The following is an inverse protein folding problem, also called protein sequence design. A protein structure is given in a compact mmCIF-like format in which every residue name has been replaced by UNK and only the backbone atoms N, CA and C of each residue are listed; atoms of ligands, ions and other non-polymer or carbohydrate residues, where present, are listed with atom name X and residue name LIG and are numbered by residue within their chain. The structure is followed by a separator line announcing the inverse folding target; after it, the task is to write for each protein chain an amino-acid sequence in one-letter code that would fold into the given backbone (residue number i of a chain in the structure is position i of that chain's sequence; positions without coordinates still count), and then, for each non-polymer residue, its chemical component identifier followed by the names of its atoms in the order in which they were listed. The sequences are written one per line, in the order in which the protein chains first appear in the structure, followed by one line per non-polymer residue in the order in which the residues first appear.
data_IF_876673381744
#
_entry.id   IF_876673381744
#
_cell.length_a   1.000
_cell.length_b   1.000
_cell.length_c   1.000
_cell.angle_alpha   90.00
_cell.angle_beta   90.00
_cell.angle_gamma   90.00
#
_symmetry.space_group_name_H-M   'P 1'
#
loop_
_entity.id
_entity.type
_entity.pdbx_description
1 polymer ?
#
# COMPACT_ATOMS: atom_id res chain seq x y z
N UNK A 1 33.83 12.94 0.87
CA UNK A 1 32.53 13.36 1.91
C UNK A 1 31.71 14.57 1.53
N UNK A 2 31.03 14.94 1.01
CA UNK A 2 30.51 16.37 0.62
C UNK A 2 31.47 17.01 -0.23
N UNK A 3 31.50 16.21 -1.82
CA UNK A 3 32.10 16.22 -2.52
C UNK A 3 31.60 17.09 -3.49
N UNK A 4 30.57 17.37 -3.57
CA UNK A 4 29.20 18.30 -3.78
C UNK A 4 29.77 19.73 -3.77
N UNK A 5 30.51 20.11 -2.98
CA UNK A 5 30.46 21.52 -2.36
C UNK A 5 32.58 21.45 -2.20
N UNK A 6 33.17 20.55 -2.76
CA UNK A 6 34.54 20.42 -2.63
C UNK A 6 35.13 21.25 -4.08
N UNK A 7 36.31 21.85 -3.88
CA UNK A 7 36.57 22.38 -5.00
C UNK A 7 37.34 21.65 -5.96
N UNK A 8 36.78 21.46 -7.35
CA UNK A 8 37.16 20.60 -8.03
C UNK A 8 38.68 20.19 -8.22
N UNK A 9 39.75 21.06 -8.59
CA UNK A 9 40.61 20.73 -8.59
C UNK A 9 41.54 19.81 -6.98
N UNK A 10 41.21 20.14 -6.11
CA UNK A 10 41.12 19.35 -4.86
C UNK A 10 40.60 17.84 -5.41
N UNK A 11 39.49 17.92 -5.44
CA UNK A 11 38.83 16.66 -5.71
C UNK A 11 39.14 15.55 -6.60
N UNK A 12 40.01 16.39 -8.01
CA UNK A 12 40.47 15.24 -8.70
C UNK A 12 41.69 14.60 -7.78
N UNK A 13 42.47 15.24 -7.59
CA UNK A 13 43.74 15.15 -6.92
C UNK A 13 43.76 14.00 -5.86
N UNK A 14 42.75 14.48 -4.93
CA UNK A 14 42.72 13.68 -4.13
C UNK A 14 41.81 11.75 -4.77
N UNK A 15 40.45 11.94 -5.86
CA UNK A 15 40.44 10.80 -6.18
C UNK A 15 42.04 9.78 -7.22
N UNK A 16 42.40 10.88 -8.12
CA UNK A 16 43.89 10.08 -7.86
C UNK A 16 44.86 9.29 -7.76
N UNK A 17 45.00 9.96 -6.21
CA UNK A 17 46.12 9.85 -5.45
C UNK A 17 44.96 8.13 -4.33
N UNK A 18 44.17 8.35 -4.10
CA UNK A 18 43.45 7.61 -3.51
C UNK A 18 43.28 6.15 -4.60
N UNK A 19 42.76 6.25 -5.44
CA UNK A 19 43.21 5.15 -6.81
C UNK A 19 44.83 4.89 -6.87
N UNK A 20 45.68 5.70 -7.06
CA UNK A 20 47.05 4.90 -7.16
C UNK A 20 47.07 4.83 -5.83
N UNK A 21 47.23 4.54 -4.77
CA UNK A 21 47.02 3.76 -3.23
C UNK A 21 46.46 2.76 -3.40
N UNK A 22 45.75 2.12 -4.56
CA UNK A 22 44.83 0.87 -4.35
C UNK A 22 43.82 0.59 -4.09
N UNK A 23 42.90 1.74 -4.36
CA UNK A 23 41.33 1.32 -4.32
C UNK A 23 40.76 1.41 -5.61
N UNK A 24 39.54 0.30 -5.32
CA UNK A 24 39.70 -0.21 -6.42
C UNK A 24 38.24 0.79 -6.58
N UNK A 25 37.62 1.30 -5.71
CA UNK A 25 36.18 1.71 -5.55
C UNK A 25 36.22 3.04 -4.89
N UNK A 26 36.13 4.36 -5.53
CA UNK A 26 35.93 5.47 -4.81
C UNK A 26 34.26 5.74 -5.30
N UNK A 27 34.17 6.40 -4.02
CA UNK A 27 32.98 7.05 -3.91
C UNK A 27 32.40 8.38 -3.61
N UNK A 28 31.86 8.88 -4.52
CA UNK A 28 31.65 10.54 -4.57
C UNK A 28 30.16 10.78 -4.02
N UNK A 29 30.11 11.22 -2.86
CA UNK A 29 28.70 11.25 -1.92
C UNK A 29 28.07 12.71 -2.06
N UNK A 30 27.11 13.04 -2.59
CA UNK A 30 26.60 14.22 -2.13
C UNK A 30 25.52 14.44 -1.06
N UNK A 31 26.20 14.56 0.38
CA UNK A 31 26.45 14.54 1.19
C UNK A 31 24.29 15.46 2.08
N UNK A 32 24.48 16.52 1.37
CA UNK A 32 23.46 17.32 1.52
C UNK A 32 22.16 17.43 1.06
N UNK A 33 21.85 16.31 -0.09
CA UNK A 33 20.49 16.29 -0.41
C UNK A 33 20.73 18.00 -1.61
N UNK A 34 21.64 18.95 -2.36
CA UNK A 34 21.12 19.80 -2.61
C UNK A 34 21.52 20.17 -4.14
N UNK A 35 22.69 19.49 -4.93
CA UNK A 35 22.93 19.47 -5.95
C UNK A 35 21.89 19.50 -7.23
N UNK A 36 21.87 19.95 -8.27
CA UNK A 36 20.80 19.48 -9.37
C UNK A 36 21.43 18.65 -10.11
N UNK A 37 20.76 17.81 -11.12
CA UNK A 37 21.15 17.24 -11.96
C UNK A 37 22.37 17.22 -12.88
N UNK A 38 22.04 18.09 -13.36
CA UNK A 38 23.19 19.15 -14.26
C UNK A 38 24.51 19.11 -13.30
N UNK A 39 24.70 19.35 -12.17
CA UNK A 39 25.42 20.29 -11.80
C UNK A 39 26.49 18.88 -11.30
N UNK A 40 25.76 17.72 -10.48
CA UNK A 40 26.11 16.43 -10.24
C UNK A 40 26.66 15.49 -11.53
N UNK A 41 25.98 15.39 -12.61
CA UNK A 41 26.29 15.09 -13.36
C UNK A 41 27.32 15.59 -14.39
N UNK A 42 27.50 16.89 -14.17
CA UNK A 42 29.34 17.62 -14.81
C UNK A 42 30.35 17.54 -13.42
N UNK A 43 30.38 17.04 -12.49
CA UNK A 43 30.96 17.05 -11.54
C UNK A 43 31.30 15.19 -11.90
N UNK A 44 30.49 14.38 -11.61
CA UNK A 44 31.14 13.09 -12.39
C UNK A 44 31.47 12.99 -13.94
N UNK A 45 31.23 13.57 -15.00
CA UNK A 45 32.03 13.98 -15.83
C UNK A 45 33.19 14.45 -16.24
N UNK A 46 33.40 15.40 -15.01
CA UNK A 46 34.50 16.11 -14.26
C UNK A 46 35.72 14.93 -14.29
N UNK A 47 35.72 14.59 -13.37
CA UNK A 47 36.21 13.17 -12.65
C UNK A 47 36.31 12.61 -13.69
N UNK A 48 36.09 11.86 -14.30
CA UNK A 48 35.72 10.64 -15.39
C UNK A 48 36.67 11.35 -16.35
N UNK A 49 36.77 12.73 -16.60
CA UNK A 49 37.62 13.25 -17.69
C UNK A 49 39.29 14.18 -17.50
N UNK A 50 39.18 14.06 -16.08
CA UNK A 50 40.71 14.85 -15.15
C UNK A 50 41.08 14.11 -14.59
N UNK A 51 40.72 12.87 -13.84
CA UNK A 51 41.48 12.14 -13.32
C UNK A 51 42.60 10.57 -13.79
N UNK A 52 43.47 10.76 -14.42
CA UNK A 52 44.13 10.08 -15.32
C UNK A 52 44.26 8.66 -15.24
N UNK A 53 43.73 7.96 -13.63
CA UNK A 53 43.77 6.70 -13.27
C UNK A 53 42.24 6.21 -13.38
N UNK A 54 41.49 7.08 -13.57
CA UNK A 54 40.09 7.06 -13.22
C UNK A 54 39.50 5.61 -13.66
N UNK A 55 39.76 4.95 -14.43
CA UNK A 55 39.53 3.98 -15.34
C UNK A 55 40.07 2.45 -14.55
N UNK A 56 41.10 2.68 -13.31
CA UNK A 56 41.39 1.54 -12.71
C UNK A 56 40.63 1.20 -11.67
N UNK A 57 39.89 2.17 -11.51
CA UNK A 57 38.41 2.03 -10.09
C UNK A 57 37.19 2.04 -10.55
N UNK A 58 36.28 1.70 -9.86
CA UNK A 58 34.98 1.81 -10.11
C UNK A 58 34.30 3.49 -9.26
N UNK A 59 34.09 4.25 -10.05
CA UNK A 59 33.30 5.80 -9.28
C UNK A 59 32.00 5.19 -8.84
N UNK A 60 31.76 5.46 -7.43
CA UNK A 60 30.91 4.83 -6.89
C UNK A 60 29.85 6.69 -6.51
N UNK A 61 28.36 6.18 -6.53
CA UNK A 61 28.21 7.42 -6.04
C UNK A 61 27.19 7.37 -5.03
N UNK A 62 26.49 8.25 -3.84
CA UNK A 62 25.86 8.10 -3.05
C UNK A 62 25.13 9.52 -2.53
N UNK A 63 23.78 9.54 -3.15
CA UNK A 63 22.98 10.52 -3.07
C UNK A 63 22.32 10.87 -1.85
N UNK A 64 21.96 11.90 -1.15
CA UNK A 64 20.90 12.10 -0.34
C UNK A 64 20.11 12.60 -0.97
N UNK A 65 18.60 13.15 -0.31
CA UNK A 65 17.57 13.53 -1.17
C UNK A 65 16.80 14.82 -0.20
N UNK A 66 17.60 15.35 0.43
CA UNK A 66 17.35 16.80 1.00
C UNK A 66 16.64 17.83 -0.03
N UNK A 67 16.28 17.50 -1.37
CA UNK A 67 15.63 18.41 -1.83
C UNK A 67 14.73 17.36 -3.32
N UNK A 68 14.92 15.99 -2.72
CA UNK A 68 13.91 15.08 -3.83
C UNK A 68 14.83 14.53 -4.77
N UNK A 69 15.82 15.23 -5.15
CA UNK A 69 16.83 14.89 -6.16
C UNK A 69 17.56 13.08 -6.65
N UNK A 70 17.48 13.04 -5.35
CA UNK A 70 18.75 11.96 -5.10
C UNK A 70 18.68 10.14 -6.17
N UNK A 71 16.75 10.31 -6.90
CA UNK A 71 17.33 9.56 -7.83
C UNK A 71 17.97 10.06 -9.32
N UNK A 72 17.29 10.97 -9.37
CA UNK A 72 17.82 12.06 -10.46
C UNK A 72 18.99 12.04 -10.41
N UNK A 73 19.63 12.64 -9.49
CA UNK A 73 21.12 12.33 -9.86
C UNK A 73 22.24 11.27 -9.52
N UNK A 74 21.25 10.26 -9.30
CA UNK A 74 22.19 8.94 -9.83
C UNK A 74 22.04 8.28 -10.94
N UNK A 75 20.55 8.95 -11.63
CA UNK A 75 20.79 8.32 -13.19
C UNK A 75 21.52 9.41 -13.86
N UNK A 76 21.78 10.45 -13.56
CA UNK A 76 22.88 10.85 -14.27
C UNK A 76 24.20 10.70 -14.02
N UNK A 77 24.64 10.60 -12.85
CA UNK A 77 25.82 9.94 -12.86
C UNK A 77 26.40 9.10 -13.30
N UNK A 78 25.31 7.47 -13.57
CA UNK A 78 25.33 6.18 -14.28
C UNK A 78 26.05 6.66 -15.74
N UNK A 79 24.99 7.71 -16.10
CA UNK A 79 25.66 8.50 -17.54
C UNK A 79 26.48 9.24 -17.90
N UNK A 80 27.22 9.45 -16.74
CA UNK A 80 28.07 10.85 -17.04
C UNK A 80 29.40 9.57 -16.93
N UNK A 81 29.30 7.84 -16.35
CA UNK A 81 30.38 7.28 -15.92
C UNK A 81 30.35 6.36 -15.02
N UNK A 82 29.73 6.62 -13.90
CA UNK A 82 29.22 6.01 -12.72
C UNK A 82 28.96 4.86 -12.77
N UNK A 83 29.45 3.75 -11.63
CA UNK A 83 29.62 2.38 -12.28
C UNK A 83 28.86 1.56 -10.80
N UNK A 84 28.31 2.15 -9.75
CA UNK A 84 27.84 1.58 -8.50
C UNK A 84 27.04 3.17 -8.41
N UNK A 85 26.04 2.88 -7.50
CA UNK A 85 25.07 3.65 -6.77
C UNK A 85 25.23 3.27 -5.66
N UNK A 86 25.13 3.70 -4.22
CA UNK A 86 24.82 3.59 -2.95
C UNK A 86 23.38 3.83 -2.87
N UNK A 87 22.81 2.81 -2.74
CA UNK A 87 20.94 3.28 -2.11
C UNK A 87 20.43 2.50 -1.05
N UNK A 88 19.26 2.69 -1.00
CA UNK A 88 18.73 2.02 -0.13
C UNK A 88 17.32 1.76 -0.17
N UNK A 89 16.82 0.50 0.07
CA UNK A 89 15.27 0.25 -0.16
C UNK A 89 14.51 1.13 0.97
N UNK A 90 13.15 1.53 0.11
CA UNK A 90 12.12 2.65 0.52
C UNK A 90 13.10 4.06 0.84
N UNK A 91 14.45 4.05 -0.07
CA UNK A 91 14.98 5.52 0.29
C UNK A 91 15.14 5.63 1.13
N UNK A 92 15.40 4.61 2.16
CA UNK A 92 15.91 4.97 4.31
C UNK A 92 17.28 5.54 4.26
N UNK A 93 17.61 6.47 5.43
CA UNK A 93 18.48 6.98 5.34
C UNK A 93 18.59 8.00 6.62
N UNK A 94 19.73 8.79 6.43
CA UNK A 94 19.67 10.41 7.85
C UNK A 94 18.64 11.13 6.49
N UNK A 95 17.68 12.05 7.60
CA UNK A 95 16.97 13.44 7.15
C UNK A 95 15.80 12.86 6.18
N UNK A 96 15.61 13.03 4.97
CA UNK A 96 15.05 12.67 4.29
C UNK A 96 15.47 11.45 3.35
N UNK A 97 16.38 11.06 3.86
CA UNK A 97 17.23 9.96 3.58
C UNK A 97 17.58 9.66 1.97
N UNK A 98 17.60 8.33 1.43
CA UNK A 98 19.15 8.19 0.43
C UNK A 98 18.39 7.75 -0.65
N UNK A 99 19.63 7.78 -2.27
CA UNK A 99 19.14 7.29 -3.50
C UNK A 99 17.49 5.85 -2.94
N UNK A 100 16.41 5.95 -4.04
CA UNK A 100 15.81 4.46 -3.49
C UNK A 100 16.18 3.69 -4.52
N UNK A 101 16.21 2.69 -3.93
CA UNK A 101 16.70 0.96 -4.67
C UNK A 101 15.99 0.87 -6.13
N UNK A 102 14.67 0.65 -5.34
CA UNK A 102 13.52 0.37 -6.45
C UNK A 102 13.26 1.43 -7.73
N UNK A 103 13.44 2.55 -7.03
CA UNK A 103 13.69 3.94 -8.23
C UNK A 103 14.25 3.71 -9.13
N UNK A 104 15.63 3.85 -8.86
CA UNK A 104 16.84 3.57 -9.51
C UNK A 104 16.72 2.21 -10.59
N UNK A 105 16.35 1.49 -9.86
CA UNK A 105 16.12 -0.29 -10.50
C UNK A 105 15.29 -0.13 -11.55
N UNK A 106 14.07 0.71 -11.14
CA UNK A 106 12.57 0.25 -12.42
C UNK A 106 13.03 1.16 -13.25
N UNK A 107 13.55 2.68 -12.96
CA UNK A 107 13.91 3.56 -13.95
C UNK A 107 14.67 2.85 -15.69
N UNK A 108 15.85 2.27 -14.95
CA UNK A 108 16.57 1.55 -15.88
C UNK A 108 15.93 0.30 -16.56
N UNK A 109 15.26 -0.35 -15.88
CA UNK A 109 14.51 -1.67 -16.46
C UNK A 109 13.18 -0.99 -17.21
N UNK A 110 12.62 -0.13 -16.79
CA UNK A 110 11.16 0.46 -17.73
C UNK A 110 11.77 1.26 -19.00
N UNK A 111 12.45 1.93 -19.05
CA UNK A 111 13.16 2.58 -19.73
C UNK A 111 14.52 2.46 -20.95
N UNK A 112 14.36 1.31 -21.02
CA UNK A 112 15.55 0.26 -21.43
C UNK A 112 15.46 1.54 -22.87
N UNK A 113 14.84 1.76 -23.52
CA UNK A 113 14.33 2.69 -24.86
C UNK A 113 15.94 3.79 -24.52
N UNK A 114 16.02 3.97 -23.58
CA UNK A 114 16.80 5.04 -23.29
C UNK A 114 17.94 4.54 -22.19
N UNK A 115 18.17 3.77 -21.59
CA UNK A 115 19.07 2.99 -20.28
C UNK A 115 19.55 2.40 -21.29
N UNK A 116 19.49 1.66 -22.63
CA UNK A 116 19.83 0.56 -23.31
C UNK A 116 21.21 0.04 -22.86
N UNK A 117 22.01 0.68 -22.23
CA UNK A 117 23.31 0.39 -22.16
C UNK A 117 24.00 -0.33 -20.99
N UNK A 118 22.56 -0.16 -20.20
CA UNK A 118 22.62 -0.53 -18.42
C UNK A 118 21.72 -1.03 -17.71
N UNK A 119 21.60 -1.90 -17.24
CA UNK A 119 21.71 -3.02 -16.64
C UNK A 119 21.53 -3.20 -14.85
N UNK A 120 20.94 -3.97 -14.14
CA UNK A 120 20.54 -4.05 -12.97
C UNK A 120 20.85 -6.14 -12.79
N UNK A 121 21.61 -6.85 -12.17
CA UNK A 121 21.26 -8.20 -12.00
C UNK A 121 20.23 -8.30 -10.89
N UNK A 122 19.32 -7.19 -10.18
CA UNK A 122 18.31 -6.94 -9.26
C UNK A 122 17.04 -7.77 -9.95
N UNK A 123 16.96 -8.94 -8.54
CA UNK A 123 15.30 -9.86 -9.31
C UNK A 123 14.52 -8.82 -8.48
N UNK A 124 14.14 -7.81 -9.92
CA UNK A 124 12.81 -6.75 -9.49
C UNK A 124 11.44 -7.39 -8.71
N UNK A 125 11.59 -8.67 -8.74
CA UNK A 125 9.88 -9.32 -8.11
C UNK A 125 9.88 -9.61 -6.94
N UNK A 126 11.38 -9.34 -5.88
CA UNK A 126 11.40 -9.08 -4.48
C UNK A 126 11.39 -7.66 -4.26
N UNK A 127 11.32 -6.60 -5.05
CA UNK A 127 11.32 -5.72 -4.82
C UNK A 127 10.14 -4.84 -3.54
N UNK A 128 8.98 -5.62 -3.87
CA UNK A 128 8.07 -5.40 -3.08
C UNK A 128 8.15 -5.76 -1.75
N UNK A 129 8.05 -7.20 -1.67
CA UNK A 129 8.33 -8.50 -0.49
C UNK A 129 9.66 -7.57 0.42
N UNK A 130 10.58 -7.07 -0.14
CA UNK A 130 11.65 -6.25 0.52
C UNK A 130 11.17 -5.32 1.28
N UNK A 131 10.66 -4.52 0.49
CA UNK A 131 9.90 -2.90 0.76
C UNK A 131 9.59 -3.30 1.94
N UNK A 132 7.69 -4.48 2.05
CA UNK A 132 7.35 -4.37 3.15
C UNK A 132 8.08 -5.19 4.19
N UNK A 133 9.09 -6.14 4.22
CA UNK A 133 10.01 -6.33 5.54
C UNK A 133 10.72 -5.24 5.65
N UNK A 134 11.35 -4.43 5.56
CA UNK A 134 12.08 -3.62 5.74
C UNK A 134 11.11 -2.47 6.56
N UNK A 135 9.73 -1.92 6.03
CA UNK A 135 8.75 -1.76 6.48
C UNK A 135 8.85 -1.64 7.96
N UNK A 136 8.43 -3.34 8.16
CA UNK A 136 7.57 -3.87 8.99
C UNK A 136 9.23 -4.09 10.38
N UNK A 137 10.28 -4.54 9.99
CA UNK A 137 11.47 -4.85 11.05
C UNK A 137 11.84 -3.14 11.23
N UNK A 138 12.11 -1.96 10.72
CA UNK A 138 12.25 -0.79 10.80
C UNK A 138 11.46 -0.13 11.69
N UNK A 139 10.23 -0.60 11.75
CA UNK A 139 8.82 0.36 12.01
C UNK A 139 8.76 1.93 11.29
N UNK A 140 9.18 1.91 10.61
CA UNK A 140 8.39 3.11 9.59
C UNK A 140 7.29 2.64 7.94
N UNK A 141 6.25 3.07 7.80
CA UNK A 141 5.67 2.81 7.42
C UNK A 141 6.46 3.66 5.60
N UNK A 142 5.67 2.78 4.38
CA UNK A 142 6.00 3.34 3.30
C UNK A 142 5.02 4.31 3.18
N UNK A 143 5.48 5.41 2.66
CA UNK A 143 4.44 6.59 1.97
C UNK A 143 3.54 5.77 1.03
N UNK A 144 2.15 6.07 1.19
CA UNK A 144 0.90 5.66 0.17
C UNK A 144 1.50 5.69 -1.41
N UNK A 145 1.80 6.83 -1.73
CA UNK A 145 2.36 7.30 -2.87
C UNK A 145 3.59 7.66 -3.60
N UNK A 146 4.73 6.51 -2.53
CA UNK A 146 5.71 6.46 -2.97
C UNK A 146 5.64 5.67 -4.30
N UNK A 147 6.36 6.44 -5.25
CA UNK A 147 6.62 5.40 -6.36
C UNK A 147 7.32 4.14 -6.43
N UNK A 148 6.78 3.06 -7.17
CA UNK A 148 6.99 1.81 -7.19
C UNK A 148 6.44 0.47 -5.99
N UNK A 149 6.81 1.25 -4.57
CA UNK A 149 6.42 0.20 -3.65
C UNK A 149 5.53 0.97 -3.03
N UNK A 150 4.75 2.39 -2.64
CA UNK A 150 3.39 2.59 -2.77
C UNK A 150 2.28 2.31 -2.83
N UNK A 151 1.50 1.91 -1.62
CA UNK A 151 0.06 0.97 -1.85
C UNK A 151 -0.88 1.94 -3.08
N UNK A 152 -0.59 2.89 -3.09
CA UNK A 152 -1.69 3.40 -4.40
C UNK A 152 -0.63 3.41 -5.48
N UNK A 153 0.75 2.88 -5.64
CA UNK A 153 1.44 3.05 -7.03
C UNK A 153 1.26 2.87 -7.89
N UNK A 154 0.09 1.28 -7.81
CA UNK A 154 -0.75 0.98 -9.22
C UNK A 154 -2.10 0.33 -8.67
N UNK A 155 -2.96 1.94 -8.24
CA UNK A 155 -4.15 1.83 -7.71
C UNK A 155 -4.83 2.66 -8.70
N UNK A 156 -5.72 3.03 -9.03
CA UNK A 156 -6.55 3.46 -10.08
C UNK A 156 -7.87 4.02 -9.31
N UNK A 157 -8.31 4.85 -9.23
CA UNK A 157 -9.62 5.66 -8.53
C UNK A 157 -10.22 6.27 -9.39
N UNK A 158 -10.11 6.97 -10.33
CA UNK A 158 -10.47 7.94 -11.09
C UNK A 158 -11.29 7.17 -12.60
N UNK A 159 -12.83 7.28 -13.28
CA UNK A 159 -13.56 6.63 -13.94
C UNK A 159 -12.61 6.30 -15.05
N UNK A 160 -11.45 7.42 -15.28
CA UNK A 160 -11.53 7.30 -16.87
C UNK A 160 -9.93 6.74 -16.61
N UNK A 161 -9.34 6.14 -15.86
CA UNK A 161 -8.20 5.82 -15.89
C UNK A 161 -8.64 4.21 -15.60
N UNK A 162 -9.54 4.27 -14.86
CA UNK A 162 -10.10 2.41 -14.83
C UNK A 162 -10.88 2.22 -15.61
N UNK A 163 -11.43 2.66 -16.46
CA UNK A 163 -12.02 2.36 -18.23
C UNK A 163 -10.84 2.05 -18.74
N UNK A 164 -9.81 3.45 -18.79
CA UNK A 164 -8.61 2.78 -20.11
C UNK A 164 -8.20 1.51 -19.58
N UNK A 165 -7.35 1.57 -18.37
CA UNK A 165 -6.90 -0.20 -17.58
C UNK A 165 -7.82 -1.62 -18.34
N UNK A 166 -8.82 -1.43 -17.92
CA UNK A 166 -10.00 -2.39 -18.50
C UNK A 166 -9.97 -2.77 -19.83
N UNK A 167 -9.31 -1.82 -20.29
CA UNK A 167 -9.53 -1.94 -21.98
C UNK A 167 -8.19 -2.41 -22.22
N UNK A 168 -7.27 -1.48 -22.24
CA UNK A 168 -5.99 -1.37 -21.85
C UNK A 168 -4.95 -1.32 -21.06
N UNK A 169 -4.30 -2.03 -20.27
CA UNK A 169 -3.27 -2.13 -19.42
C UNK A 169 -2.36 -0.85 -19.00
N UNK A 170 -1.61 -1.11 -20.36
CA UNK A 170 -0.32 -0.32 -20.95
C UNK A 170 -0.75 1.12 -21.11
N UNK A 171 -2.09 1.75 -21.51
CA UNK A 171 -2.40 3.24 -21.18
C UNK A 171 -2.27 3.71 -20.07
N UNK A 172 -2.41 3.50 -18.88
CA UNK A 172 -2.06 4.00 -17.63
C UNK A 172 -0.92 3.38 -16.43
N UNK A 173 -0.59 1.83 -17.12
CA UNK A 173 0.88 1.16 -16.64
C UNK A 173 1.18 0.94 -16.94
N UNK A 174 3.06 1.66 -17.15
CA UNK A 174 4.45 1.32 -17.81
C UNK A 174 4.59 0.10 -17.07
N UNK A 175 4.65 -0.10 -16.06
CA UNK A 175 5.33 -0.87 -15.43
C UNK A 175 4.18 -2.04 -15.09
N UNK A 176 4.25 -3.93 -15.56
CA UNK A 176 3.57 -4.65 -14.86
C UNK A 176 3.84 -5.01 -13.21
N UNK A 177 2.66 -4.46 -12.59
CA UNK A 177 3.11 -4.46 -10.84
C UNK A 177 3.43 -6.28 -10.58
N UNK A 178 3.09 -7.31 -11.08
CA UNK A 178 3.50 -8.33 -11.42
C UNK A 178 5.26 -8.63 -11.15
N UNK A 179 5.57 -7.95 -12.19
CA UNK A 179 7.40 -7.83 -12.74
C UNK A 179 7.98 -7.50 -11.06
N UNK A 180 7.05 -6.88 -10.13
CA UNK A 180 7.97 -5.82 -9.09
C UNK A 180 7.77 -6.19 -7.87
N UNK A 181 6.28 -7.57 -7.55
CA UNK A 181 5.80 -8.33 -6.40
C UNK A 181 4.83 -8.14 -6.10
N UNK A 182 4.01 -6.93 -6.88
CA UNK A 182 2.50 -6.95 -6.53
C UNK A 182 2.10 -7.84 -7.32
N UNK A 183 0.73 -8.42 -6.31
CA UNK A 183 -0.09 -9.15 -6.74
C UNK A 183 -0.76 -9.28 -7.98
N UNK A 184 -1.41 -7.97 -7.97
CA UNK A 184 -1.97 -7.27 -9.26
C UNK A 184 -1.95 -6.20 -9.08
N UNK A 185 -2.64 -4.90 -9.83
CA UNK A 185 -3.34 -3.50 -9.89
C UNK A 185 -4.86 -3.60 -8.70
N UNK A 186 -5.10 -2.28 -7.85
CA UNK A 186 -6.14 -1.99 -7.70
C UNK A 186 -6.87 -1.37 -8.00
N UNK A 187 -7.90 -1.68 -8.31
CA UNK A 187 -8.90 -0.67 -9.18
C UNK A 187 -9.85 -0.37 -7.55
N UNK A 188 -9.61 0.86 -7.02
CA UNK A 188 -10.23 1.34 -5.85
C UNK A 188 -11.93 1.89 -6.63
N UNK A 189 -12.48 1.25 -5.94
CA UNK A 189 -13.92 1.98 -6.40
C UNK A 189 -14.20 3.57 -5.39
N UNK A 190 -14.46 4.59 -6.15
CA UNK A 190 -14.81 6.06 -5.14
C UNK A 190 -15.86 6.58 -5.84
N UNK A 191 -16.48 8.03 -5.55
CA UNK A 191 -17.91 8.08 -5.71
C UNK A 191 -17.45 9.04 -7.85
N UNK A 192 -16.19 8.85 -8.22
CA UNK A 192 -15.64 8.93 -8.99
C UNK A 192 -15.37 7.56 -10.46
N UNK A 193 -15.73 6.54 -9.64
CA UNK A 193 -15.93 5.49 -10.31
C UNK A 193 -17.00 5.40 -11.20
N UNK A 194 -16.84 4.85 -12.44
CA UNK A 194 -18.12 4.45 -13.25
C UNK A 194 -18.36 3.26 -13.16
N UNK A 195 -19.53 3.56 -13.69
CA UNK A 195 -20.65 2.18 -14.07
C UNK A 195 -19.95 0.87 -14.23
N UNK A 196 -18.79 1.43 -15.65
CA UNK A 196 -18.03 -0.13 -15.87
C UNK A 196 -17.15 -0.43 -15.07
N UNK A 197 -16.59 0.32 -14.17
CA UNK A 197 -15.57 -0.04 -13.02
C UNK A 197 -16.54 -0.98 -11.98
N UNK A 198 -17.41 -0.38 -11.55
CA UNK A 198 -18.22 -1.22 -10.75
C UNK A 198 -18.56 -2.12 -11.67
N UNK A 199 -19.68 -2.27 -13.01
CA UNK A 199 -20.00 -3.55 -13.27
C UNK A 199 -18.74 -4.67 -13.16
N UNK A 200 -17.79 -4.83 -13.41
CA UNK A 200 -16.21 -5.33 -13.60
C UNK A 200 -15.54 -5.81 -12.18
N UNK A 201 -15.78 -4.75 -11.22
CA UNK A 201 -15.59 -5.42 -9.56
C UNK A 201 -16.76 -6.67 -9.52
N UNK A 202 -17.45 -6.13 -9.79
CA UNK A 202 -19.00 -6.84 -9.31
C UNK A 202 -18.85 -8.42 -10.13
N UNK A 203 -18.84 -8.22 -11.29
CA UNK A 203 -18.20 -9.39 -12.29
C UNK A 203 -16.90 -10.54 -11.38
N UNK A 204 -15.99 -9.61 -11.13
CA UNK A 204 -15.14 -10.69 -10.31
C UNK A 204 -15.28 -11.06 -8.98
N UNK A 205 -16.41 -10.28 -8.66
CA UNK A 205 -16.88 -11.04 -7.26
C UNK A 205 -17.97 -12.08 -7.45
N UNK A 206 -18.32 -12.66 -8.66
CA UNK A 206 -19.10 -13.18 -9.16
C UNK A 206 -20.90 -13.35 -9.69
N UNK A 207 -21.24 -11.53 -9.60
CA UNK A 207 -22.34 -11.11 -9.29
C UNK A 207 -22.55 -10.75 -11.30
N UNK A 208 -23.48 -11.44 -12.11
CA UNK A 208 -23.42 -11.07 -12.79
C UNK A 208 -25.07 -9.63 -13.04
N UNK A 209 -24.89 -8.63 -13.38
CA UNK A 209 -25.78 -7.36 -13.42
C UNK A 209 -26.59 -7.25 -14.50
N UNK A 210 -27.50 -7.02 -14.73
CA UNK A 210 -27.83 -6.22 -16.58
C UNK A 210 -27.77 -5.02 -16.17
N UNK A 211 -28.35 -3.84 -17.22
CA UNK A 211 -27.95 -2.72 -17.23
C UNK A 211 -28.89 -2.05 -16.32
N UNK A 212 -30.38 -2.35 -16.01
CA UNK A 212 -31.45 -2.17 -15.11
C UNK A 212 -30.71 -2.39 -13.51
N UNK A 213 -30.24 -3.78 -13.25
CA UNK A 213 -29.77 -3.39 -11.84
C UNK A 213 -28.56 -3.16 -11.57
N UNK A 214 -27.72 -2.99 -13.03
CA UNK A 214 -27.04 -1.34 -12.69
C UNK A 214 -26.94 -0.55 -11.98
N UNK A 215 -27.52 0.12 -12.93
CA UNK A 215 -28.36 1.39 -12.31
C UNK A 215 -28.89 1.85 -10.78
N UNK A 216 -29.71 0.48 -10.68
CA UNK A 216 -30.02 0.70 -9.00
C UNK A 216 -28.61 0.34 -8.06
N UNK A 217 -28.02 -0.59 -8.43
CA UNK A 217 -26.51 -0.58 -7.39
C UNK A 217 -25.70 0.40 -7.61
N UNK A 218 -25.64 0.84 -8.79
CA UNK A 218 -24.37 2.22 -9.13
C UNK A 218 -25.38 3.55 -8.28
N UNK A 219 -26.57 3.89 -7.93
CA UNK A 219 -27.18 4.59 -6.90
C UNK A 219 -26.81 4.23 -5.37
N UNK A 220 -26.92 3.41 -5.49
CA UNK A 220 -26.70 2.45 -3.58
C UNK A 220 -24.87 2.73 -3.88
N UNK A 221 -24.10 2.37 -4.43
CA UNK A 221 -23.07 2.35 -4.30
C UNK A 221 -22.25 4.11 -4.65
N UNK A 222 -23.16 5.05 -5.14
CA UNK A 222 -22.75 6.33 -5.42
C UNK A 222 -22.98 7.00 -2.90
N UNK A 223 -24.02 6.41 -2.65
CA UNK A 223 -24.07 6.97 -1.44
C UNK A 223 -23.38 6.37 -0.26
N UNK A 224 -22.69 4.87 -0.24
CA UNK A 224 -21.77 4.41 0.58
C UNK A 224 -20.99 5.22 0.23
N UNK A 225 -20.21 5.30 -0.96
CA UNK A 225 -19.05 5.84 -1.44
C UNK A 225 -18.96 7.27 -0.78
N UNK A 226 -20.07 7.85 -1.11
CA UNK A 226 -20.20 9.53 -0.19
C UNK A 226 -19.60 9.35 0.86
N UNK A 227 -19.79 8.62 1.84
CA UNK A 227 -19.77 8.10 3.40
C UNK A 227 -18.38 7.58 3.48
N UNK A 228 -17.98 6.60 2.85
CA UNK A 228 -16.61 6.14 2.66
C UNK A 228 -15.95 6.40 1.18
N UNK A 229 -14.83 7.18 2.10
CA UNK A 229 -13.47 7.46 0.98
C UNK A 229 -13.05 6.15 -0.53
N UNK A 230 -13.11 5.29 -0.03
CA UNK A 230 -13.01 4.03 -0.64
C UNK A 230 -14.02 2.98 -0.32
N UNK A 231 -14.65 2.13 -1.59
CA UNK A 231 -15.60 1.08 -1.26
C UNK A 231 -15.28 -0.30 -1.32
N UNK A 232 -14.99 -0.98 -0.47
CA UNK A 232 -14.42 -2.90 -0.32
C UNK A 232 -15.61 -3.42 -1.08
N UNK A 233 -15.36 -4.53 -1.02
CA UNK A 233 -15.65 -5.89 -1.48
C UNK A 233 -16.85 -6.18 -0.82
N UNK A 234 -16.67 -5.62 0.70
CA UNK A 234 -17.74 -6.29 1.48
C UNK A 234 -18.99 -5.31 1.29
N UNK A 235 -18.90 -4.42 1.15
CA UNK A 235 -19.89 -2.99 0.95
C UNK A 235 -20.59 -3.29 -0.30
N UNK A 236 -19.74 -3.68 -1.24
CA UNK A 236 -20.41 -4.49 -2.65
C UNK A 236 -21.84 -5.47 -2.49
N UNK A 237 -21.02 -6.89 -1.94
CA UNK A 237 -22.06 -7.80 -1.07
C UNK A 237 -22.90 -7.27 -0.29
N UNK A 238 -22.37 -6.52 0.36
CA UNK A 238 -23.73 -5.91 0.97
C UNK A 238 -25.40 -4.99 0.27
N UNK A 239 -24.35 -3.94 -0.78
CA UNK A 239 -24.95 -3.53 -1.85
C UNK A 239 -26.19 -4.61 -2.60
N UNK A 240 -25.43 -5.51 -2.73
CA UNK A 240 -25.98 -6.59 -3.53
C UNK A 240 -27.18 -7.35 -3.06
N UNK A 241 -26.66 -7.67 -1.62
CA UNK A 241 -27.33 -8.32 -0.37
C UNK A 241 -29.06 -7.39 -0.66
N UNK A 242 -28.92 -6.22 -0.47
CA UNK A 242 -29.98 -5.58 -0.02
C UNK A 242 -30.79 -5.61 -1.13
N UNK A 243 -29.88 -5.67 -2.59
CA UNK A 243 -31.14 -6.06 -3.79
C UNK A 243 -31.53 -7.36 -4.08
N UNK A 244 -30.85 -8.45 -3.12
CA UNK A 244 -31.33 -10.11 -3.29
C UNK A 244 -32.27 -10.59 -2.31
N UNK A 245 -31.55 -9.13 -0.73
CA UNK A 245 -32.74 -9.42 -0.20
C UNK A 245 -34.30 -8.40 0.12
N UNK A 246 -35.17 -8.97 -0.33
CA UNK A 246 -36.34 -8.41 0.20
C UNK A 246 -37.01 -9.76 0.88
N UNK A 247 -36.22 -10.10 1.90
CA UNK A 247 -36.13 -10.94 3.21
C UNK A 247 -36.43 -10.13 4.41
N UNK A 248 -37.53 -10.17 5.05
CA UNK A 248 -37.91 -9.08 6.22
C UNK A 248 -36.93 -9.82 7.56
N UNK A 249 -36.54 -8.33 8.48
CA UNK A 249 -36.05 -9.16 9.37
C UNK A 249 -36.46 -9.79 10.22
N UNK A 250 -35.93 -11.17 10.09
CA UNK A 250 -36.23 -12.11 11.10
C UNK A 250 -35.86 -12.18 12.48
N UNK A 251 -35.12 -10.93 12.73
CA UNK A 251 -34.51 -10.93 14.24
C UNK A 251 -33.52 -9.64 14.47
N UNK A 252 -34.21 -8.38 15.22
CA UNK A 252 -33.34 -7.44 15.61
C UNK A 252 -33.32 -7.67 17.50
N UNK A 253 -31.89 -7.27 17.48
CA UNK A 253 -31.66 -7.04 18.57
C UNK A 253 -32.27 -5.16 19.30
N UNK A 254 -32.52 -5.73 20.47
CA UNK A 254 -33.48 -4.84 21.40
C UNK A 254 -32.61 -4.09 22.34
N UNK A 255 -31.62 -5.27 23.38
CA UNK A 255 -30.58 -4.62 24.20
C UNK A 255 -29.64 -5.74 24.57
N UNK A 256 -28.75 -5.16 25.05
CA UNK A 256 -27.78 -6.58 24.91
C UNK A 256 -27.17 -5.56 26.84
N UNK A 257 -26.46 -6.47 27.90
CA UNK A 257 -26.31 -5.77 29.03
C UNK A 257 -24.83 -6.73 28.90
N UNK A 258 -23.72 -6.17 29.27
CA UNK A 258 -22.62 -6.48 29.56
C UNK A 258 -21.82 -6.90 30.97
N UNK A 259 -21.42 -7.52 31.53
CA UNK A 259 -20.81 -7.08 33.04
C UNK A 259 -19.05 -8.16 32.72
N UNK A 260 -18.48 -7.59 32.58
CA UNK A 260 -16.97 -7.48 32.39
C UNK A 260 -15.91 -7.09 33.11
N UNK A 261 -14.84 -7.85 34.06
CA UNK A 261 -13.80 -7.03 34.96
C UNK A 261 -12.75 -8.41 34.87
N UNK A 262 -11.65 -8.03 35.47
CA UNK A 262 -10.70 -9.01 36.14
C UNK A 262 -10.63 -10.04 37.00
N UNK A 263 -11.56 -10.02 37.41
CA UNK A 263 -11.58 -11.14 37.96
C UNK A 263 -13.24 -11.99 38.07
N UNK A 264 -14.02 -11.50 37.21
CA UNK A 264 -15.15 -11.89 36.83
C UNK A 264 -15.48 -12.50 35.37
N UNK A 265 -16.40 -13.54 35.64
CA UNK A 265 -16.04 -14.06 34.06
C UNK A 265 -17.16 -13.17 33.12
N UNK A 266 -16.38 -13.25 32.13
CA UNK A 266 -17.37 -12.10 31.22
C UNK A 266 -18.83 -12.48 30.49
N UNK A 267 -20.15 -11.73 31.25
CA UNK A 267 -21.26 -12.25 30.85
C UNK A 267 -22.40 -11.31 30.06
N UNK A 268 -22.29 -12.07 28.95
CA UNK A 268 -23.50 -10.77 28.01
C UNK A 268 -24.83 -11.57 28.17
N UNK A 269 -25.72 -10.75 28.37
CA UNK A 269 -27.47 -10.60 27.92
C UNK A 269 -27.70 -10.29 26.96
N UNK A 270 -28.37 -10.68 26.09
CA UNK A 270 -28.85 -10.22 24.64
C UNK A 270 -30.56 -9.77 24.95
N UNK A 271 -31.14 -9.27 24.54
CA UNK A 271 -32.76 -9.80 24.44
C UNK A 271 -32.73 -9.10 22.64
N UNK A 272 -33.21 -10.14 22.25
CA UNK A 272 -33.75 -10.40 20.36
C UNK A 272 -34.89 -10.16 20.62
N UNK A 273 -35.44 -9.47 19.73
CA UNK A 273 -36.90 -9.34 18.62
C UNK A 273 -36.70 -10.47 18.05
N UNK A 274 -38.14 -11.21 17.71
CA UNK A 274 -38.56 -12.35 16.80
C UNK A 274 -39.93 -11.98 16.58
N UNK A 275 -40.41 -12.83 15.63
CA UNK A 275 -41.91 -12.70 14.82
C UNK A 275 -43.02 -13.31 16.66
N UNK A 276 -42.26 -14.10 17.58
CA UNK A 276 -43.45 -14.47 19.01
C UNK A 276 -43.07 -13.28 19.79
N UNK A 277 -41.82 -11.93 19.62
CA UNK A 277 -41.38 -11.19 20.68
C UNK A 277 -40.24 -11.36 21.00
N UNK A 278 -39.69 -10.82 22.53
CA UNK A 278 -38.29 -10.73 22.89
C UNK A 278 -37.47 -11.77 23.32
N UNK A 279 -37.20 -12.34 22.90
CA UNK A 279 -36.44 -13.48 23.34
C UNK A 279 -34.76 -13.33 24.09
N UNK A 280 -34.71 -13.58 25.25
CA UNK A 280 -33.55 -12.97 26.47
C UNK A 280 -32.92 -14.66 26.63
N UNK A 281 -31.29 -14.65 26.46
CA UNK A 281 -30.55 -15.22 26.23
C UNK A 281 -28.93 -14.59 26.81
N UNK A 282 -28.75 -15.28 28.03
CA UNK A 282 -27.37 -14.62 28.65
C UNK A 282 -26.34 -16.02 28.61
N UNK A 283 -24.75 -15.81 28.35
CA UNK A 283 -23.79 -16.69 27.98
C UNK A 283 -22.48 -16.05 29.58
N UNK A 284 -21.88 -17.06 29.26
CA UNK A 284 -20.14 -16.82 29.55
C UNK A 284 -19.37 -16.49 28.28
N UNK A 285 -17.82 -16.11 28.46
CA UNK A 285 -17.00 -16.03 27.29
C UNK A 285 -15.38 -15.78 27.79
N UNK A 286 -14.56 -15.81 27.02
CA UNK A 286 -13.35 -15.19 27.26
C UNK A 286 -13.41 -13.98 27.02
N UNK A 287 -14.33 -13.30 26.63
CA UNK A 287 -14.67 -11.89 26.78
C UNK A 287 -15.57 -11.37 26.43
N UNK A 288 -16.51 -9.79 26.49
CA UNK A 288 -17.33 -9.40 26.39
C UNK A 288 -17.94 -10.05 24.72
N UNK A 289 -17.35 -9.59 23.35
CA UNK A 289 -17.63 -10.06 22.66
C UNK A 289 -18.07 -11.65 22.04
N UNK A 290 -17.14 -12.44 22.92
CA UNK A 290 -17.33 -14.09 22.83
C UNK A 290 -18.63 -14.77 23.66
N UNK A 291 -18.83 -13.61 25.06
CA UNK A 291 -19.90 -14.46 25.45
C UNK A 291 -21.33 -13.61 24.75
N UNK A 292 -21.38 -12.41 24.25
CA UNK A 292 -22.16 -12.16 23.43
C UNK A 292 -22.77 -12.91 21.80
N UNK A 293 -21.69 -13.37 21.29
CA UNK A 293 -22.04 -14.48 20.20
C UNK A 293 -22.67 -15.69 20.43
N UNK A 294 -22.06 -16.37 21.70
CA UNK A 294 -22.95 -17.61 22.77
C UNK A 294 -24.30 -17.36 22.80
N UNK A 295 -24.68 -15.90 23.22
CA UNK A 295 -25.96 -15.46 23.82
C UNK A 295 -26.85 -15.45 22.60
N UNK A 296 -26.60 -14.97 21.47
CA UNK A 296 -27.41 -14.69 20.23
C UNK A 296 -27.45 -15.70 19.39
N UNK A 297 -26.26 -17.08 19.23
CA UNK A 297 -26.61 -18.12 19.15
C UNK A 297 -27.57 -19.15 19.89
N UNK A 298 -27.62 -19.19 20.90
CA UNK A 298 -29.05 -19.61 21.97
C UNK A 298 -30.21 -18.91 21.34
N UNK A 299 -29.87 -17.48 21.29
CA UNK A 299 -31.28 -17.01 20.90
C UNK A 299 -32.05 -17.67 19.48
N UNK A 300 -30.75 -17.77 18.38
CA UNK A 300 -30.87 -18.21 16.70
C UNK A 300 -31.40 -19.52 16.47
N UNK A 301 -30.85 -20.38 17.74
CA UNK A 301 -30.44 -21.89 17.66
C UNK A 301 -29.44 -22.54 16.22
N UNK A 302 -28.45 -21.36 16.67
CA UNK A 302 -27.55 -21.53 15.70
C UNK A 302 -25.74 -21.52 16.24
N UNK A 303 -24.92 -22.69 16.21
CA UNK A 303 -23.79 -22.16 16.56
C UNK A 303 -22.81 -21.31 15.56
N UNK A 304 -22.61 -20.07 15.88
CA UNK A 304 -22.07 -19.31 15.63
C UNK A 304 -20.22 -19.26 16.09
N UNK A 305 -19.51 -19.80 15.37
CA UNK A 305 -17.91 -19.49 15.85
C UNK A 305 -17.16 -18.02 15.32
N UNK A 306 -17.04 -17.10 16.06
CA UNK A 306 -16.09 -15.93 15.95
C UNK A 306 -14.81 -16.62 15.44
N UNK A 307 -14.45 -15.96 13.92
CA UNK A 307 -13.50 -16.75 13.13
C UNK A 307 -12.29 -15.35 13.11
N UNK A 308 -12.44 -13.93 12.97
CA UNK A 308 -11.92 -12.87 12.81
C UNK A 308 -12.32 -11.95 13.48
N UNK A 309 -12.04 -11.28 14.22
CA UNK A 309 -12.65 -9.80 14.78
C UNK A 309 -11.92 -8.75 14.77
N UNK A 310 -11.99 -7.55 13.81
CA UNK A 310 -11.04 -6.55 13.74
C UNK A 310 -11.74 -5.01 14.70
N UNK A 311 -10.59 -4.56 15.18
CA UNK A 311 -11.07 -2.89 15.63
C UNK A 311 -10.35 -2.22 15.16
N UNK A 312 -10.80 -0.86 14.19
CA UNK A 312 -9.61 -0.17 13.97
C UNK A 312 -10.41 1.21 14.23
N UNK A 313 -9.45 2.31 14.01
CA UNK A 313 -9.84 3.94 14.29
C UNK A 313 -9.85 4.16 13.17
N UNK A 314 -11.17 5.20 12.44
CA UNK A 314 -11.10 5.52 11.58
C UNK A 314 -10.54 7.25 11.26
N UNK A 315 -10.88 7.71 12.87
CA UNK A 315 -10.20 9.08 12.90
C UNK A 315 -9.33 8.82 14.19
N UNK A 316 -8.82 10.28 14.51
CA UNK A 316 -7.80 10.67 15.52
C UNK A 316 -8.96 11.49 16.65
N UNK A 317 -8.79 11.55 17.93
CA UNK A 317 -9.04 12.01 19.02
C UNK A 317 -9.75 11.60 20.07
N UNK A 318 -10.92 11.92 21.33
CA UNK A 318 -11.54 11.19 22.33
C UNK A 318 -12.67 10.44 21.44
N UNK A 319 -13.57 11.48 20.63
CA UNK A 319 -14.57 11.07 19.70
C UNK A 319 -14.20 10.34 17.99
N UNK A 320 -13.42 9.70 18.47
CA UNK A 320 -12.38 8.54 17.51
C UNK A 320 -14.05 7.77 16.91
N UNK A 321 -14.12 8.22 15.56
CA UNK A 321 -15.03 6.66 14.70
C UNK A 321 -14.30 5.32 15.00
N UNK A 322 -14.89 3.95 15.56
CA UNK A 322 -14.62 2.70 15.27
C UNK A 322 -15.00 2.28 14.17
N UNK A 323 -14.26 1.23 13.28
CA UNK A 323 -14.92 0.52 12.61
C UNK A 323 -14.65 -0.83 12.87
N UNK A 324 -15.75 -1.91 13.12
CA UNK A 324 -15.74 -2.91 13.87
C UNK A 324 -15.67 -4.18 12.53
N UNK A 325 -15.27 -5.19 11.90
CA UNK A 325 -15.41 -5.94 10.78
C UNK A 325 -15.00 -7.65 11.64
N UNK A 326 -16.49 -8.40 11.46
CA UNK A 326 -16.62 -9.57 12.22
C UNK A 326 -15.90 -10.24 10.93
N UNK A 327 -15.62 -11.61 11.30
CA UNK A 327 -16.15 -13.01 9.99
C UNK A 327 -16.55 -14.25 10.73
N UNK A 328 -17.63 -14.66 10.73
CA UNK A 328 -18.50 -15.53 11.62
C UNK A 328 -18.40 -16.99 10.87
N UNK A 329 -18.34 -18.20 11.01
CA UNK A 329 -18.67 -19.69 10.47
C UNK A 329 -19.76 -19.93 11.42
N UNK A 330 -20.85 -20.60 10.26
CA UNK A 330 -21.65 -21.60 10.78
C UNK A 330 -21.76 -22.35 9.87
N UNK A 331 -21.51 -23.99 10.84
CA UNK A 331 -21.01 -25.10 9.74
C UNK A 331 -19.88 -24.82 9.33
N UNK A 332 -20.17 -24.87 7.52
CA UNK A 332 -19.41 -25.30 6.53
C UNK A 332 -19.51 -23.37 5.80
N UNK A 333 -20.73 -22.68 6.08
CA UNK A 333 -20.48 -21.38 5.43
C UNK A 333 -19.77 -20.32 6.41
N UNK A 334 -19.23 -19.12 5.29
CA UNK A 334 -19.04 -17.88 6.06
C UNK A 334 -19.63 -16.55 6.12
N UNK A 335 -19.61 -15.88 7.03
CA UNK A 335 -20.47 -14.47 6.93
C UNK A 335 -19.82 -13.82 7.46
N UNK A 336 -19.71 -12.69 6.93
CA UNK A 336 -19.15 -11.39 7.08
C UNK A 336 -20.18 -10.34 7.39
N UNK A 337 -19.93 -9.19 8.15
CA UNK A 337 -20.11 -8.22 9.20
C UNK A 337 -19.16 -7.01 8.87
N UNK A 338 -19.56 -5.60 8.46
CA UNK A 338 -18.66 -4.56 9.00
C UNK A 338 -19.92 -3.11 9.72
N UNK A 339 -19.49 -3.02 10.84
CA UNK A 339 -20.53 -1.64 11.12
C UNK A 339 -19.52 -0.46 11.18
N UNK A 340 -19.44 0.96 11.23
CA UNK A 340 -18.76 1.83 11.30
C UNK A 340 -19.75 2.80 12.38
N UNK A 341 -18.95 2.76 13.89
CA UNK A 341 -19.84 3.51 14.79
C UNK A 341 -19.21 4.78 15.82
N UNK A 342 -20.36 5.84 15.25
CA UNK A 342 -19.94 6.91 16.68
C UNK A 342 -18.64 6.91 17.65
#
# INVERSE_FOLDING_TARGET
MDAGRTELAFLYEVVEATIAAGATVVNIPETVGWTVPTEFGNLIKGIMENVPNVDDAIISVHCHNDLGLAVANSLIAIEQGARQVECTINGLGERAGNTSLEEVVMAIRTRRDYFSEYYTEINAKEIVPISRRVSRTMGISVQPNKAIVGANAFAHSSGIHQDGIIKSRVTFEIIDPKEIGWKESQLILSPRSGRNALRHRLSELGYEVDAEQLDKVYERFLKVADKKKAVQDADLEAIMSDEIRSIPAVYELDYIQIVSGTRIASTTTVGIRTEDGIVERASTGDGPVDAAFKAIGQVIDIQLNLIDYQIRSVTEGEDAIGEVSLKVQDNWEYHHGTRCQH
#
